data_IF_349565029229
#
_entry.id   IF_349565029229
#
_cell.length_a   1.000
_cell.length_b   1.000
_cell.length_c   1.000
_cell.angle_alpha   90.00
_cell.angle_beta   90.00
_cell.angle_gamma   90.00
#
_symmetry.space_group_name_H-M   'P 1'
#
loop_
_entity.id
_entity.type
_entity.pdbx_description
1 polymer ?
#
# COMPACT_ATOMS: atom_id res chain seq x y z
N UNK A 1 10.97 3.82 -18.95
CA UNK A 1 10.05 3.86 -17.39
C UNK A 1 8.77 4.54 -17.68
N UNK A 2 8.76 5.69 -17.82
CA UNK A 2 7.41 6.67 -17.54
C UNK A 2 6.74 5.72 -18.89
N UNK A 3 6.99 5.80 -19.85
CA UNK A 3 5.92 5.27 -21.12
C UNK A 3 5.56 3.51 -21.05
N UNK A 4 5.85 3.22 -20.24
CA UNK A 4 5.30 1.39 -19.55
C UNK A 4 4.24 2.25 -18.60
N UNK A 5 4.69 2.69 -17.65
CA UNK A 5 3.85 2.98 -16.88
C UNK A 5 2.33 3.96 -17.39
N UNK A 6 2.59 4.58 -18.23
CA UNK A 6 1.15 5.97 -18.78
C UNK A 6 0.23 4.86 -19.94
N UNK A 7 1.20 3.50 -20.28
CA UNK A 7 0.28 2.39 -21.10
C UNK A 7 -1.05 2.19 -20.67
N UNK A 8 -2.03 2.30 -21.49
CA UNK A 8 -2.92 1.53 -21.49
C UNK A 8 -3.18 0.17 -21.47
N UNK A 9 -2.13 -0.29 -22.37
CA UNK A 9 -2.13 -1.51 -22.69
C UNK A 9 -2.18 -2.93 -21.50
N UNK A 10 -3.40 -3.46 -21.48
CA UNK A 10 -3.29 -4.83 -20.61
C UNK A 10 -2.43 -6.12 -20.32
N UNK A 11 -1.39 -5.89 -21.73
CA UNK A 11 -0.71 -7.01 -21.73
C UNK A 11 0.72 -6.65 -21.29
N UNK A 12 0.70 -5.25 -21.29
CA UNK A 12 2.41 -5.09 -21.25
C UNK A 12 2.82 -5.38 -19.88
N UNK A 13 3.88 -5.72 -19.78
CA UNK A 13 4.64 -6.27 -18.73
C UNK A 13 5.04 -5.14 -17.32
N UNK A 14 4.61 -5.26 -15.92
CA UNK A 14 4.66 -4.58 -15.04
C UNK A 14 6.17 -5.10 -14.44
N UNK A 15 6.92 -3.74 -14.33
CA UNK A 15 8.28 -4.76 -13.24
C UNK A 15 8.10 -3.99 -11.94
N UNK A 16 8.71 -4.55 -10.83
CA UNK A 16 8.87 -4.07 -9.44
C UNK A 16 9.01 -2.90 -9.34
N UNK A 17 10.14 -2.28 -9.86
CA UNK A 17 10.30 -0.49 -10.26
C UNK A 17 9.17 0.33 -10.84
N UNK A 18 8.58 -0.47 -12.00
CA UNK A 18 7.33 0.34 -11.95
C UNK A 18 6.05 0.13 -11.03
N UNK A 19 6.16 -0.84 -10.15
CA UNK A 19 5.05 -0.46 -8.98
C UNK A 19 5.32 0.26 -8.05
N UNK A 20 6.46 0.75 -7.52
CA UNK A 20 7.28 0.97 -6.38
C UNK A 20 7.07 2.84 -6.88
N UNK A 21 7.23 3.01 -8.18
CA UNK A 21 7.24 4.50 -9.00
C UNK A 21 5.51 4.67 -8.75
N UNK A 22 4.89 4.10 -9.51
CA UNK A 22 3.29 3.76 -9.32
C UNK A 22 2.84 4.37 -8.41
N UNK A 23 2.97 3.17 -7.10
CA UNK A 23 2.83 3.89 -5.84
C UNK A 23 3.04 5.49 -5.00
N UNK A 24 4.41 5.84 -5.55
CA UNK A 24 4.61 7.25 -5.06
C UNK A 24 4.26 7.78 -5.72
N UNK A 25 3.77 7.74 -6.87
CA UNK A 25 2.58 8.99 -7.65
C UNK A 25 0.79 8.96 -6.95
N UNK A 26 0.76 7.89 -6.32
CA UNK A 26 -0.44 7.51 -5.84
C UNK A 26 -0.70 8.74 -4.54
N UNK A 27 0.85 8.54 -3.88
CA UNK A 27 0.70 9.82 -2.75
C UNK A 27 0.83 11.45 -3.28
N UNK A 28 1.31 11.33 -4.73
CA UNK A 28 1.11 12.86 -5.07
C UNK A 28 0.29 13.23 -5.95
N UNK A 29 -0.86 12.49 -5.75
CA UNK A 29 -2.28 12.45 -6.49
C UNK A 29 -2.78 14.13 -6.37
N UNK A 30 -3.08 14.42 -4.99
CA UNK A 30 -3.40 15.73 -5.08
C UNK A 30 -2.18 16.90 -5.01
N UNK A 31 -0.91 16.54 -5.29
CA UNK A 31 0.20 17.83 -5.64
C UNK A 31 -0.10 17.72 -6.86
N UNK A 32 -0.67 16.48 -8.25
CA UNK A 32 -0.62 16.69 -9.07
C UNK A 32 -2.05 17.96 -9.23
N UNK A 33 -3.08 17.67 -8.70
CA UNK A 33 -4.45 18.47 -8.90
C UNK A 33 -4.02 20.25 -8.58
N UNK A 34 -3.47 20.19 -7.24
CA UNK A 34 -2.96 21.55 -7.40
C UNK A 34 -1.73 22.45 -8.20
N UNK A 35 -0.58 21.57 -8.97
CA UNK A 35 -0.05 21.97 -9.93
C UNK A 35 -0.97 22.08 -11.52
N UNK A 36 -1.83 21.16 -11.61
CA UNK A 36 -2.60 21.25 -12.85
C UNK A 36 -3.03 23.17 -12.64
N UNK A 37 -3.96 23.19 -11.76
CA UNK A 37 -4.54 24.81 -11.46
C UNK A 37 -3.11 26.00 -11.17
N UNK A 38 -2.03 25.63 -10.54
CA UNK A 38 -1.02 26.53 -10.82
C UNK A 38 -1.04 26.87 -12.09
N UNK A 39 -0.62 26.02 -12.78
CA UNK A 39 -0.09 25.84 -14.82
C UNK A 39 -1.05 26.56 -15.22
N UNK A 40 -3.15 26.65 -14.98
CA UNK A 40 -4.05 27.31 -15.38
C UNK A 40 -3.62 28.74 -15.27
N UNK A 41 -3.28 29.27 -13.70
CA UNK A 41 -3.48 30.24 -13.34
C UNK A 41 -1.76 31.23 -14.24
N UNK A 42 -0.55 30.34 -14.05
CA UNK A 42 0.33 31.26 -14.58
C UNK A 42 0.18 31.13 -16.45
N UNK A 43 -0.48 30.09 -16.92
CA UNK A 43 -0.63 30.60 -18.49
C UNK A 43 -1.78 31.24 -19.08
N UNK A 44 -3.10 31.35 -18.23
CA UNK A 44 -3.92 32.85 -18.71
C UNK A 44 -3.97 33.86 -17.83
N UNK A 45 -2.95 34.00 -16.81
CA UNK A 45 -3.31 35.38 -15.95
C UNK A 45 -4.47 35.69 -14.71
N UNK A 46 -5.48 34.70 -14.98
CA UNK A 46 -6.45 34.59 -13.93
C UNK A 46 -5.73 34.29 -12.58
N UNK A 47 -6.64 35.04 -11.72
CA UNK A 47 -6.32 34.36 -10.19
C UNK A 47 -7.07 33.26 -9.79
N UNK A 48 -6.36 32.33 -8.68
CA UNK A 48 -6.80 30.88 -8.67
C UNK A 48 -7.96 31.32 -7.89
N UNK A 49 -8.44 31.96 -7.33
CA UNK A 49 -10.26 31.93 -7.08
C UNK A 49 -11.20 32.09 -8.43
N UNK A 50 -10.53 32.20 -9.43
CA UNK A 50 -11.07 31.96 -10.88
C UNK A 50 -11.28 30.67 -10.75
N UNK A 51 -10.52 29.88 -11.18
CA UNK A 51 -10.55 27.81 -11.02
C UNK A 51 -11.13 27.57 -9.97
N UNK A 52 -10.86 27.98 -8.65
CA UNK A 52 -11.14 27.53 -7.43
C UNK A 52 -12.47 27.95 -6.70
N UNK A 53 -12.95 29.42 -6.71
CA UNK A 53 -13.55 29.73 -5.81
C UNK A 53 -15.13 30.42 -7.47
N UNK A 54 -15.23 30.07 -8.28
CA UNK A 54 -16.19 30.78 -9.09
C UNK A 54 -17.03 29.61 -9.67
N UNK A 55 -18.65 29.69 -9.93
CA UNK A 55 -19.19 28.70 -10.45
C UNK A 55 -19.31 28.37 -12.04
N UNK A 56 -18.28 29.41 -12.77
CA UNK A 56 -18.43 29.55 -14.36
C UNK A 56 -17.54 28.57 -14.56
N UNK A 57 -16.39 27.87 -13.87
CA UNK A 57 -15.09 27.07 -14.25
C UNK A 57 -15.46 25.96 -13.66
N UNK A 58 -16.88 25.18 -14.03
CA UNK A 58 -17.39 23.95 -13.82
C UNK A 58 -16.39 22.54 -14.30
N UNK A 59 -16.08 22.60 -15.62
CA UNK A 59 -15.41 21.53 -16.45
C UNK A 59 -13.82 21.81 -15.68
N UNK A 60 -12.92 22.47 -15.15
CA UNK A 60 -11.78 22.40 -14.81
C UNK A 60 -11.83 21.83 -13.39
N UNK A 61 -12.34 22.51 -12.20
CA UNK A 61 -12.75 22.23 -11.04
C UNK A 61 -13.29 20.59 -10.94
N UNK A 62 -14.42 20.71 -11.08
CA UNK A 62 -15.22 19.40 -10.80
C UNK A 62 -15.17 18.36 -11.49
N UNK A 63 -14.59 18.38 -13.05
CA UNK A 63 -14.08 17.57 -14.21
C UNK A 63 -12.53 16.94 -13.52
N UNK A 64 -11.57 18.08 -14.00
CA UNK A 64 -10.47 17.98 -14.13
C UNK A 64 -9.63 17.29 -13.38
N UNK A 65 -9.49 18.48 -12.50
CA UNK A 65 -8.86 18.45 -10.80
C UNK A 65 -9.06 17.05 -10.40
N UNK A 66 -10.63 16.51 -10.26
CA UNK A 66 -10.92 14.74 -9.83
C UNK A 66 -10.05 13.81 -10.77
N UNK A 67 -10.43 13.74 -11.83
CA UNK A 67 -9.90 13.27 -13.16
C UNK A 67 -8.30 13.23 -12.67
N UNK A 68 -7.56 14.20 -12.85
CA UNK A 68 -6.27 14.05 -12.66
C UNK A 68 -5.49 13.31 -11.03
N UNK A 69 -6.48 13.56 -10.36
CA UNK A 69 -5.93 12.77 -8.43
C UNK A 69 -6.35 11.98 -9.14
N UNK A 70 -6.79 10.58 -9.91
CA UNK A 70 -7.93 9.40 -9.66
C UNK A 70 -6.36 8.83 -11.04
N UNK A 71 -6.06 9.69 -11.89
CA UNK A 71 -5.13 8.70 -12.26
C UNK A 71 -4.02 7.86 -12.10
N UNK A 72 -2.96 8.21 -10.72
CA UNK A 72 -2.13 7.29 -10.51
C UNK A 72 -2.80 6.13 -9.90
N UNK A 73 -4.39 6.26 -9.54
CA UNK A 73 -5.04 5.20 -9.06
C UNK A 73 -5.79 4.27 -10.13
N UNK A 74 -6.24 4.61 -11.23
CA UNK A 74 -6.18 3.98 -12.35
C UNK A 74 -5.27 3.30 -12.97
N UNK A 75 -3.72 4.06 -12.97
CA UNK A 75 -2.51 3.45 -13.26
C UNK A 75 -1.84 1.93 -12.57
N UNK A 76 -2.19 2.19 -10.98
CA UNK A 76 -2.24 0.63 -10.38
C UNK A 76 -3.29 -0.34 -10.47
N UNK A 77 -4.04 0.15 -10.81
CA UNK A 77 -5.33 -0.33 -11.08
C UNK A 77 -5.45 -1.30 -12.43
N UNK A 78 -4.75 -0.83 -12.85
CA UNK A 78 -4.40 -1.11 -14.60
C UNK A 78 -3.06 -2.20 -14.83
N UNK A 79 -2.05 -2.12 -13.30
CA UNK A 79 -1.22 -2.55 -13.71
C UNK A 79 -1.29 -3.73 -12.81
N UNK A 80 -2.06 -3.88 -11.53
CA UNK A 80 -2.59 -5.04 -10.64
C UNK A 80 -3.14 -6.18 -12.16
N UNK A 81 -4.02 -5.54 -12.48
CA UNK A 81 -5.12 -5.84 -13.86
C UNK A 81 -4.39 -6.81 -15.01
N UNK A 82 -3.26 -6.14 -14.93
CA UNK A 82 -2.51 -6.91 -16.15
C UNK A 82 -1.84 -7.86 -15.40
N UNK A 83 -0.83 -7.80 -13.88
CA UNK A 83 -0.06 -8.76 -13.42
C UNK A 83 -1.57 -10.52 -13.26
N UNK A 84 -2.52 -9.68 -12.94
CA UNK A 84 -3.29 -11.11 -13.10
C UNK A 84 -3.59 -11.59 -14.30
N UNK A 85 -3.31 -11.15 -15.05
CA UNK A 85 -4.23 -11.51 -16.42
C UNK A 85 -2.38 -12.70 -16.67
N UNK A 86 -0.78 -12.16 -16.91
CA UNK A 86 -0.07 -12.77 -16.44
C UNK A 86 0.00 -13.86 -15.66
N UNK A 87 -0.26 -13.92 -14.35
CA UNK A 87 -0.41 -14.56 -13.22
C UNK A 87 -1.65 -15.59 -12.97
N UNK A 88 -2.48 -15.64 -13.19
CA UNK A 88 -3.55 -15.42 -12.31
C UNK A 88 -3.67 -15.67 -11.01
N UNK A 89 -2.96 -14.95 -10.45
CA UNK A 89 -2.91 -15.25 -8.93
C UNK A 89 -3.76 -14.61 -8.57
N UNK A 90 -4.50 -14.49 -7.69
CA UNK A 90 -6.07 -13.68 -6.80
C UNK A 90 -5.50 -12.81 -5.75
N UNK A 91 -4.10 -12.69 -5.71
CA UNK A 91 -3.02 -11.52 -4.70
C UNK A 91 -3.52 -10.16 -5.41
N UNK A 92 -3.12 -10.45 -7.14
CA UNK A 92 -3.03 -9.20 -7.98
C UNK A 92 -4.85 -8.39 -7.92
N UNK A 93 -5.86 -9.66 -8.04
CA UNK A 93 -7.04 -8.76 -8.20
C UNK A 93 -7.31 -8.19 -6.51
N UNK A 94 -7.19 -8.77 -5.70
CA UNK A 94 -7.19 -8.02 -4.34
C UNK A 94 -6.58 -6.39 -4.29
N UNK A 95 -5.28 -6.54 -4.81
CA UNK A 95 -4.41 -5.37 -4.81
C UNK A 95 -5.14 -4.47 -5.60
N UNK A 96 -5.55 -4.97 -7.10
CA UNK A 96 -6.68 -3.88 -7.96
C UNK A 96 -7.74 -3.27 -7.13
N UNK A 97 -8.97 -4.30 -6.34
CA UNK A 97 -9.69 -4.16 -5.56
C UNK A 97 -9.48 -2.77 -4.49
N UNK A 98 -7.90 -2.72 -3.95
CA UNK A 98 -7.62 -1.90 -2.98
C UNK A 98 -7.41 -0.84 -3.98
N UNK A 99 -6.89 -0.25 -4.67
CA UNK A 99 -6.86 0.70 -5.52
C UNK A 99 -8.24 1.48 -5.83
N UNK A 100 -9.20 0.20 -6.13
CA UNK A 100 -10.49 0.78 -6.69
C UNK A 100 -11.75 1.39 -5.91
N UNK A 101 -10.45 1.19 -4.43
CA UNK A 101 -12.07 1.61 -3.49
C UNK A 101 -11.39 3.31 -3.14
N UNK A 102 -10.38 3.08 -3.68
CA UNK A 102 -10.08 5.02 -3.57
C UNK A 102 -10.61 6.23 -4.77
N UNK A 103 -11.25 5.42 -5.83
CA UNK A 103 -12.20 6.14 -6.54
C UNK A 103 -13.26 6.98 -6.26
N UNK A 104 -14.22 5.87 -5.88
CA UNK A 104 -15.61 6.68 -4.90
C UNK A 104 -15.09 7.50 -3.97
N UNK A 105 -13.89 7.15 -3.14
CA UNK A 105 -13.73 8.29 -2.07
C UNK A 105 -13.13 10.13 -2.94
N UNK A 106 -12.54 9.63 -3.59
CA UNK A 106 -12.37 10.73 -4.54
C UNK A 106 -13.27 11.76 -5.15
N UNK A 107 -14.35 10.64 -5.66
CA UNK A 107 -15.50 11.17 -6.33
C UNK A 107 -16.37 12.01 -5.29
N UNK A 108 -16.68 10.98 -4.30
CA UNK A 108 -17.60 11.96 -3.17
C UNK A 108 -16.94 13.04 -2.24
N UNK A 109 -15.67 13.31 -2.50
CA UNK A 109 -14.75 13.82 -2.12
C UNK A 109 -15.34 15.31 -2.70
N UNK A 110 -15.12 15.41 -4.60
CA UNK A 110 -15.08 16.50 -5.29
C UNK A 110 -16.67 16.63 -4.81
N UNK A 111 -17.77 16.20 -4.75
CA UNK A 111 -19.14 16.29 -4.62
C UNK A 111 -19.26 16.85 -3.49
N UNK A 112 -18.88 16.61 -2.43
CA UNK A 112 -18.81 17.04 -1.05
C UNK A 112 -18.26 18.39 -1.44
N UNK A 113 -16.40 18.75 -1.72
CA UNK A 113 -16.51 19.90 -1.96
C UNK A 113 -17.22 21.21 -2.98
N UNK A 114 -17.83 20.63 -3.90
CA UNK A 114 -18.43 21.72 -4.40
C UNK A 114 -20.29 22.55 -3.95
N UNK A 115 -20.42 21.09 -2.59
CA UNK A 115 -21.86 21.17 -1.89
C UNK A 115 -21.38 22.65 -1.02
N UNK A 116 -20.35 22.68 -0.31
CA UNK A 116 -20.04 23.29 0.55
C UNK A 116 -19.83 24.87 0.12
N UNK A 117 -19.62 24.42 -1.11
CA UNK A 117 -19.35 26.22 -2.11
C UNK A 117 -20.82 26.41 -2.01
N UNK A 118 -21.77 25.47 -2.55
CA UNK A 118 -23.20 26.39 -2.77
C UNK A 118 -23.38 27.02 -1.63
N UNK A 119 -23.39 26.33 -0.32
CA UNK A 119 -23.98 26.46 0.63
C UNK A 119 -23.14 28.10 0.96
N UNK A 120 -21.89 27.68 0.71
CA UNK A 120 -21.12 29.31 1.05
C UNK A 120 -21.73 30.57 0.21
N UNK A 121 -21.95 30.34 -0.62
CA UNK A 121 -22.46 31.45 -2.04
C UNK A 121 -23.75 31.68 -1.85
N UNK A 122 -24.73 30.30 -1.38
CA UNK A 122 -26.19 31.05 -1.52
C UNK A 122 -26.70 30.65 -0.22
N UNK A 123 -26.23 29.56 0.49
CA UNK A 123 -26.76 29.41 2.18
C UNK A 123 -27.45 27.53 1.53
N UNK A 124 -28.02 27.63 0.74
CA UNK A 124 -28.51 26.51 0.42
C UNK A 124 -27.92 24.99 -0.82
N UNK A 125 -27.90 23.94 -0.67
CA UNK A 125 -27.54 23.18 -2.13
C UNK A 125 -28.85 23.12 -2.66
N UNK A 126 -28.38 23.94 -4.24
CA UNK A 126 -29.35 23.37 -5.04
C UNK A 126 -30.45 22.09 -5.37
N UNK A 127 -31.91 22.15 -4.81
CA UNK A 127 -32.73 21.06 -5.22
C UNK A 127 -33.06 20.14 -5.73
N UNK A 128 -32.07 20.65 -7.23
CA UNK A 128 -31.87 19.49 -8.28
C UNK A 128 -30.75 19.08 -7.84
N UNK A 129 -30.24 18.55 -7.00
CA UNK A 129 -29.46 17.77 -6.35
C UNK A 129 -29.87 16.45 -5.90
N UNK A 130 -30.01 15.32 -6.65
CA UNK A 130 -30.43 13.72 -6.72
C UNK A 130 -29.97 13.69 -4.63
N UNK A 131 -28.75 13.52 -4.38
CA UNK A 131 -28.44 13.79 -3.05
C UNK A 131 -28.19 14.68 -1.94
N UNK A 132 -29.00 14.46 -0.93
CA UNK A 132 -28.60 15.53 -0.16
C UNK A 132 -27.18 15.41 0.96
N UNK A 133 -26.60 16.39 1.56
CA UNK A 133 -25.13 16.74 1.60
C UNK A 133 -24.85 15.79 2.75
N UNK A 134 -25.90 15.60 3.78
CA UNK A 134 -25.66 14.74 4.75
C UNK A 134 -25.56 13.37 4.14
N UNK A 135 -26.28 13.22 2.86
CA UNK A 135 -26.02 11.46 2.42
C UNK A 135 -24.45 11.85 1.71
N UNK A 136 -24.22 12.48 1.31
CA UNK A 136 -22.96 12.78 0.18
C UNK A 136 -21.82 12.71 1.58
N UNK A 137 -21.96 13.44 2.49
CA UNK A 137 -20.70 13.08 3.67
C UNK A 137 -20.93 11.84 4.29
N UNK A 138 -21.73 11.58 4.57
CA UNK A 138 -22.23 9.93 5.08
C UNK A 138 -21.22 8.79 4.38
N UNK A 139 -21.72 8.99 2.92
CA UNK A 139 -20.78 7.99 1.84
C UNK A 139 -19.37 8.28 1.84
N UNK A 140 -19.05 9.71 1.84
CA UNK A 140 -18.09 10.03 1.81
C UNK A 140 -17.11 9.78 3.07
N UNK A 141 -17.65 9.41 4.22
CA UNK A 141 -16.68 8.48 5.56
C UNK A 141 -16.85 7.85 5.26
N UNK A 142 -18.00 6.50 5.43
CA UNK A 142 -17.83 4.83 4.62
C UNK A 142 -16.58 4.89 3.66
N UNK A 143 -16.48 5.32 2.78
CA UNK A 143 -15.11 5.57 1.67
C UNK A 143 -13.91 5.58 1.61
N UNK A 144 -13.69 6.74 2.36
CA UNK A 144 -12.43 6.80 3.19
C UNK A 144 -12.10 5.83 3.89
N UNK A 145 -13.14 5.55 5.06
CA UNK A 145 -12.62 4.59 6.07
C UNK A 145 -12.13 3.40 5.33
N UNK A 146 -13.15 3.09 4.13
CA UNK A 146 -12.79 1.82 3.86
C UNK A 146 -11.47 1.30 2.94
N UNK A 147 -11.30 2.58 2.55
CA UNK A 147 -9.94 2.78 1.64
C UNK A 147 -8.97 2.96 2.53
N UNK A 148 -8.73 3.61 3.90
CA UNK A 148 -8.01 3.64 4.49
C UNK A 148 -7.91 2.18 5.33
N UNK A 149 -9.07 1.68 5.99
CA UNK A 149 -8.83 0.23 6.63
C UNK A 149 -7.88 -1.11 5.95
N UNK A 150 -8.69 -0.51 4.33
CA UNK A 150 -8.17 -1.83 3.18
C UNK A 150 -6.49 -1.47 2.86
N UNK A 151 -6.08 -0.31 2.70
CA UNK A 151 -4.65 0.25 2.41
C UNK A 151 -3.87 -0.12 3.81
N UNK A 152 -4.29 0.20 4.53
CA UNK A 152 -3.93 -0.36 6.13
C UNK A 152 -2.98 -1.56 6.52
N UNK A 153 -4.16 -2.40 6.15
CA UNK A 153 -4.23 -3.71 5.89
C UNK A 153 -3.45 -4.76 5.05
N UNK A 154 -3.57 -4.40 3.86
CA UNK A 154 -2.53 -3.98 2.84
C UNK A 154 -1.26 -4.74 3.22
N UNK A 155 -0.67 -2.90 3.72
CA UNK A 155 0.77 -2.70 3.92
C UNK A 155 1.23 -3.28 4.57
N UNK A 156 0.45 -3.93 5.95
CA UNK A 156 0.83 -4.98 6.66
C UNK A 156 1.08 -6.48 6.62
N UNK A 157 -0.28 -7.01 5.99
CA UNK A 157 0.12 -8.46 5.93
C UNK A 157 0.48 -8.34 4.54
N UNK A 158 0.07 -7.72 3.16
CA UNK A 158 0.52 -8.20 1.70
C UNK A 158 2.08 -7.82 1.29
N UNK A 159 1.78 -6.68 1.90
CA UNK A 159 3.37 -5.57 1.44
C UNK A 159 4.71 -5.91 2.35
N UNK A 160 4.69 -6.39 3.66
CA UNK A 160 5.31 -6.24 4.48
C UNK A 160 5.44 -7.76 5.31
N UNK A 161 4.56 -8.02 4.69
CA UNK A 161 4.16 -9.79 5.09
C UNK A 161 4.55 -10.19 6.51
N UNK A 162 3.72 -9.28 7.64
CA UNK A 162 4.26 -9.48 8.88
C UNK A 162 3.34 -10.66 9.57
N UNK A 163 2.08 -10.26 8.64
CA UNK A 163 0.85 -11.57 9.14
C UNK A 163 0.80 -12.14 8.56
N UNK A 164 1.41 -14.23 8.27
CA UNK A 164 0.91 -15.10 8.37
C UNK A 164 -0.49 -15.89 8.38
N UNK A 165 -1.43 -16.60 7.52
CA UNK A 165 -2.74 -17.11 8.17
C UNK A 165 -2.16 -18.16 7.08
N UNK A 166 -1.59 -19.44 8.45
CA UNK A 166 -1.34 -20.56 7.50
C UNK A 166 -2.29 -21.56 7.91
N UNK A 167 -3.05 -21.75 7.11
CA UNK A 167 -3.74 -23.13 7.24
C UNK A 167 -2.83 -24.52 7.05
N UNK A 168 -2.49 -24.57 8.69
CA UNK A 168 -2.03 -25.87 8.71
C UNK A 168 -3.33 -27.26 8.08
N UNK A 169 -2.72 -28.04 7.18
CA UNK A 169 -3.49 -29.16 6.70
C UNK A 169 -4.13 -30.25 7.83
N UNK A 170 -3.60 -29.87 8.83
CA UNK A 170 -4.28 -30.54 10.14
C UNK A 170 -5.08 -30.25 11.54
N UNK A 171 -5.24 -28.79 11.46
CA UNK A 171 -5.22 -27.60 12.32
C UNK A 171 -7.33 -26.95 11.92
N UNK A 172 -7.92 -27.65 12.55
CA UNK A 172 -9.54 -26.94 11.55
C UNK A 172 -9.59 -25.11 12.27
N UNK A 173 -8.72 -24.60 12.67
CA UNK A 173 -8.87 -23.01 13.30
C UNK A 173 -7.34 -22.63 12.55
N UNK A 174 -7.52 -21.41 11.96
CA UNK A 174 -6.94 -20.32 10.86
C UNK A 174 -5.54 -20.11 12.13
N UNK A 175 -4.52 -20.22 12.42
CA UNK A 175 -3.28 -19.67 13.32
C UNK A 175 -2.93 -18.52 12.67
N UNK A 176 -2.70 -16.98 13.28
CA UNK A 176 -2.40 -15.75 13.15
C UNK A 176 -0.60 -16.00 13.46
N UNK A 177 -0.09 -16.24 12.53
CA UNK A 177 1.50 -16.10 13.05
C UNK A 177 2.41 -14.47 12.44
N UNK A 178 2.77 -13.90 13.38
CA UNK A 178 3.98 -13.02 13.11
C UNK A 178 4.96 -13.89 12.50
N UNK A 179 5.70 -13.49 11.53
CA UNK A 179 7.02 -13.42 10.30
C UNK A 179 7.90 -13.20 11.73
N UNK A 180 8.58 -14.72 11.25
CA UNK A 180 9.40 -15.32 12.41
C UNK A 180 11.38 -14.47 11.97
N UNK A 181 10.98 -14.79 10.21
CA UNK A 181 12.11 -14.17 9.58
C UNK A 181 12.22 -12.90 9.14
N UNK A 182 13.01 -11.83 9.87
CA UNK A 182 13.30 -10.37 10.02
C UNK A 182 14.63 -10.23 9.92
N UNK A 183 14.83 -8.75 8.35
CA UNK A 183 16.34 -8.92 8.71
C UNK A 183 16.18 -8.07 9.66
N UNK A 184 15.99 -6.74 10.16
CA UNK A 184 15.96 -6.08 11.39
C UNK A 184 15.62 -7.08 12.84
N UNK A 185 16.71 -7.23 13.29
CA UNK A 185 16.68 -8.34 14.65
C UNK A 185 15.80 -7.72 15.54
N UNK A 186 15.43 -6.71 15.57
CA UNK A 186 14.99 -6.14 16.53
C UNK A 186 13.17 -5.74 15.98
N UNK A 187 12.12 -6.95 16.50
CA UNK A 187 10.49 -6.63 16.21
C UNK A 187 10.06 -5.06 16.42
N UNK A 188 10.41 -4.25 16.86
CA UNK A 188 10.22 -2.67 17.23
C UNK A 188 10.01 -1.80 16.85
N UNK A 189 11.31 -1.95 15.37
CA UNK A 189 10.69 -1.10 14.58
C UNK A 189 9.79 -1.70 13.55
N UNK A 190 9.45 -2.59 13.65
CA UNK A 190 8.43 -3.15 12.67
C UNK A 190 7.36 -2.54 13.48
N UNK A 191 7.11 -2.91 14.61
CA UNK A 191 6.54 -2.11 15.53
C UNK A 191 5.60 -0.90 15.21
N UNK A 192 6.92 -0.34 15.32
CA UNK A 192 7.27 1.42 14.86
C UNK A 192 6.67 1.64 13.88
N UNK A 193 7.12 1.33 12.91
CA UNK A 193 6.36 1.39 11.35
C UNK A 193 4.71 0.94 11.25
N UNK A 194 4.57 -0.04 12.23
CA UNK A 194 3.24 -0.09 12.21
C UNK A 194 1.89 1.05 12.70
N UNK A 195 2.64 1.25 13.48
CA UNK A 195 2.45 2.92 14.23
C UNK A 195 2.31 3.79 13.48
N UNK A 196 3.28 4.13 13.07
CA UNK A 196 3.44 5.27 12.37
C UNK A 196 2.68 5.22 10.83
N UNK A 197 2.83 4.51 10.13
CA UNK A 197 2.09 4.45 9.10
C UNK A 197 0.65 4.40 9.42
N UNK A 198 -0.42 3.86 10.52
CA UNK A 198 -1.65 3.84 10.75
C UNK A 198 -1.57 5.55 11.38
N UNK A 199 -1.03 6.28 11.58
CA UNK A 199 -1.06 7.49 12.81
C UNK A 199 -1.35 8.69 11.03
N UNK A 200 0.06 8.29 10.50
CA UNK A 200 -0.38 9.18 9.09
C UNK A 200 -1.15 8.67 8.05
N UNK A 201 -1.93 7.51 8.20
CA UNK A 201 -2.63 7.18 7.10
C UNK A 201 -4.11 7.48 7.82
N UNK A 202 -4.61 7.33 8.71
CA UNK A 202 -5.49 8.74 9.56
C UNK A 202 -5.78 10.05 9.46
N UNK A 203 -4.54 10.82 9.17
CA UNK A 203 -4.18 12.00 8.96
C UNK A 203 -4.44 12.22 7.14
N UNK A 204 -4.32 11.38 6.38
CA UNK A 204 -4.57 11.22 5.21
C UNK A 204 -6.29 11.48 4.89
N UNK A 205 -6.78 10.23 5.76
CA UNK A 205 -8.39 10.61 6.40
C UNK A 205 -8.90 11.76 6.20
N UNK A 206 -8.14 12.31 8.02
CA UNK A 206 -8.77 13.64 7.93
C UNK A 206 -8.50 15.05 7.14
N UNK A 207 -7.79 14.68 6.09
CA UNK A 207 -7.45 15.67 4.90
C UNK A 207 -8.78 15.69 3.81
N UNK A 208 -9.09 14.78 3.86
CA UNK A 208 -10.08 14.55 2.85
C UNK A 208 -11.83 15.42 3.88
N UNK A 209 -11.47 15.29 5.08
CA UNK A 209 -12.84 16.13 6.22
C UNK A 209 -12.72 17.47 6.05
N UNK A 210 -13.39 18.16 5.26
CA UNK A 210 -12.85 19.56 4.69
C UNK A 210 -14.15 20.36 5.73
N UNK A 211 -14.11 19.57 6.82
CA UNK A 211 -14.82 20.24 7.94
C UNK A 211 -13.89 20.82 9.09
N UNK A 212 -12.38 21.00 8.80
CA UNK A 212 -11.68 20.93 10.46
C UNK A 212 -11.30 21.89 9.82
N UNK A 213 -10.64 23.15 10.86
CA UNK A 213 -10.17 24.04 10.48
C UNK A 213 -8.74 24.48 10.11
N UNK A 214 -7.86 23.44 9.49
CA UNK A 214 -6.75 23.22 8.95
C UNK A 214 -6.61 23.82 7.52
N UNK A 215 -7.53 24.46 7.03
CA UNK A 215 -7.75 24.90 5.67
C UNK A 215 -7.56 26.11 5.69
N UNK A 216 -7.75 26.75 6.85
CA UNK A 216 -7.01 27.93 7.29
C UNK A 216 -5.87 28.43 7.02
N UNK A 217 -4.95 27.50 7.23
CA UNK A 217 -3.26 27.22 7.44
C UNK A 217 -2.69 26.74 6.41
N UNK A 218 -2.23 27.07 4.82
CA UNK A 218 -1.87 26.49 4.06
C UNK A 218 -0.62 25.84 4.23
N UNK A 219 0.24 26.04 5.68
CA UNK A 219 1.44 25.85 5.80
C UNK A 219 1.01 24.32 6.23
N UNK A 220 0.06 23.90 6.71
CA UNK A 220 -0.98 22.43 7.65
C UNK A 220 -0.65 21.83 6.18
N UNK A 221 -1.15 21.89 5.32
CA UNK A 221 -1.40 21.28 4.07
C UNK A 221 -0.22 20.94 3.04
N UNK A 222 1.10 21.70 3.12
CA UNK A 222 2.41 21.35 2.88
C UNK A 222 2.77 20.43 3.84
N UNK A 223 2.77 20.39 5.05
CA UNK A 223 3.45 19.74 5.83
C UNK A 223 2.38 18.39 6.19
N UNK A 224 1.12 17.89 5.75
CA UNK A 224 0.37 17.11 5.74
C UNK A 224 1.12 15.79 4.15
N UNK A 225 1.40 17.18 3.17
CA UNK A 225 1.78 16.27 2.07
C UNK A 225 3.45 16.09 2.41
N UNK A 226 4.05 16.72 2.98
CA UNK A 226 5.78 15.93 3.45
C UNK A 226 5.42 14.91 4.34
N UNK A 227 4.58 14.67 5.63
CA UNK A 227 4.36 13.45 6.06
C UNK A 227 3.93 12.38 5.21
N UNK A 228 2.95 12.52 3.97
CA UNK A 228 2.31 11.35 3.17
C UNK A 228 3.84 10.56 2.60
N UNK A 229 4.90 11.79 2.00
CA UNK A 229 6.03 11.14 1.66
C UNK A 229 6.77 10.40 2.58
N UNK A 230 7.12 10.95 3.60
CA UNK A 230 7.70 10.04 4.56
C UNK A 230 7.06 9.06 4.85
N UNK A 231 5.82 8.96 5.07
CA UNK A 231 4.89 7.36 5.33
C UNK A 231 5.36 6.48 4.33
N UNK A 232 5.60 6.74 3.14
CA UNK A 232 5.73 6.03 1.76
C UNK A 232 7.58 5.68 2.02
N UNK A 233 8.21 6.77 2.53
CA UNK A 233 9.83 6.28 2.46
C UNK A 233 10.19 5.52 3.37
N UNK A 234 9.15 5.20 4.45
CA UNK A 234 8.93 4.23 5.18
C UNK A 234 8.59 2.91 4.54
N UNK A 235 7.66 3.09 4.49
CA UNK A 235 6.66 1.85 3.19
C UNK A 235 8.10 1.17 2.59
N UNK A 236 8.78 1.83 1.78
CA UNK A 236 9.46 1.39 0.97
C UNK A 236 10.75 0.12 1.49
N UNK A 237 10.94 1.26 2.81
CA UNK A 237 12.00 -0.05 3.61
C UNK A 237 11.67 -1.33 3.41
N UNK A 238 10.73 -1.41 3.61
CA UNK A 238 9.68 -2.49 4.78
C UNK A 238 9.28 -3.75 3.33
N UNK A 239 8.89 -2.57 2.24
CA UNK A 239 8.84 -3.48 1.11
C UNK A 239 10.11 -4.09 0.31
N UNK A 240 10.89 -3.88 0.09
CA UNK A 240 11.95 -3.91 -0.56
C UNK A 240 12.73 -4.79 0.69
N UNK A 241 13.19 -4.76 1.84
CA UNK A 241 13.30 -5.76 2.66
C UNK A 241 12.41 -7.31 3.07
N UNK A 242 10.97 -7.15 2.45
CA UNK A 242 10.25 -7.81 2.42
C UNK A 242 10.60 -8.76 1.23
N UNK A 243 10.40 -8.29 0.04
CA UNK A 243 11.05 -8.66 -1.28
C UNK A 243 12.33 -9.40 -1.33
N UNK A 244 13.22 -8.77 -0.56
CA UNK A 244 14.82 -9.27 -0.15
C UNK A 244 14.63 -10.63 0.36
N UNK A 245 14.12 -10.75 1.22
CA UNK A 245 14.43 -11.66 2.12
C UNK A 245 13.23 -12.72 1.44
N UNK A 246 12.41 -12.69 0.67
CA UNK A 246 11.34 -13.70 0.09
C UNK A 246 12.38 -14.27 -1.35
N UNK A 247 13.30 -13.57 -1.62
CA UNK A 247 14.36 -13.84 -2.77
C UNK A 247 15.12 -15.39 -1.99
N UNK A 248 16.14 -14.22 -0.84
CA UNK A 248 17.14 -15.13 -0.36
C UNK A 248 16.63 -16.23 0.21
N UNK A 249 15.09 -16.34 0.61
CA UNK A 249 14.63 -17.75 1.19
C UNK A 249 14.41 -18.84 0.21
N UNK A 250 14.04 -17.97 -0.97
CA UNK A 250 13.38 -19.34 -1.93
C UNK A 250 14.73 -19.63 -2.79
N UNK A 251 15.78 -18.91 -2.63
CA UNK A 251 17.25 -19.66 -3.36
C UNK A 251 17.94 -20.41 -2.14
N UNK A 252 17.38 -20.44 -1.36
CA UNK A 252 18.07 -21.75 -0.14
C UNK A 252 17.42 -22.79 -0.78
N UNK A 253 18.11 -23.93 -1.10
CA UNK A 253 17.99 -25.40 -0.54
C UNK A 253 17.15 -25.88 0.23
N UNK A 254 15.93 -26.27 -0.53
CA UNK A 254 14.71 -26.97 0.83
C UNK A 254 15.03 -27.61 1.72
N UNK A 255 14.72 -27.70 2.67
CA UNK A 255 15.17 -28.84 3.82
C UNK A 255 15.20 -30.60 3.19
N UNK A 256 14.20 -30.36 2.18
CA UNK A 256 13.94 -31.77 1.14
C UNK A 256 15.28 -31.88 0.48
N UNK A 257 15.52 -30.63 -0.07
CA UNK A 257 16.50 -30.61 -1.09
C UNK A 257 18.00 -30.96 -0.47
N UNK A 258 18.75 -30.62 0.61
CA UNK A 258 19.59 -30.83 2.04
C UNK A 258 19.57 -32.47 1.98
N UNK A 259 17.98 -33.07 2.60
CA UNK A 259 18.16 -34.26 3.13
C UNK A 259 18.06 -35.22 1.85
N UNK A 260 17.70 -34.90 0.65
CA UNK A 260 18.16 -35.54 -0.71
C UNK A 260 18.91 -35.47 -1.09
N UNK A 261 19.82 -34.39 -0.96
CA UNK A 261 21.13 -34.39 -1.10
C UNK A 261 22.29 -35.48 0.01
N UNK A 262 21.85 -35.07 0.92
CA UNK A 262 22.53 -35.86 2.10
C UNK A 262 22.07 -37.85 1.96
N UNK A 263 20.80 -37.50 1.36
CA UNK A 263 20.76 -39.35 1.15
C UNK A 263 21.28 -39.92 -0.26
N UNK A 264 22.00 -38.87 -1.21
CA UNK A 264 22.04 -39.09 -2.41
C UNK A 264 23.14 -39.17 -2.12
N UNK A 265 24.07 -38.27 -1.44
CA UNK A 265 25.34 -39.06 -0.70
C UNK A 265 25.90 -39.69 0.17
N UNK A 266 24.70 -40.57 0.34
CA UNK A 266 24.88 -41.94 1.13
C UNK A 266 24.38 -43.05 -0.01
N UNK A 267 24.95 -42.76 -1.12
CA UNK A 267 24.53 -43.47 -2.19
C UNK A 267 25.48 -43.45 -3.51
N UNK A 268 26.53 -44.13 -3.23
CA UNK A 268 27.39 -44.54 -4.11
C UNK A 268 28.30 -45.88 -3.14
N UNK A 269 28.22 -46.97 -3.94
CA UNK A 269 28.94 -48.19 -3.27
C UNK A 269 28.67 -48.88 -2.33
N UNK A 270 27.98 -49.71 -2.75
CA UNK A 270 27.64 -50.63 -1.57
C UNK A 270 28.77 -51.54 -0.91
N UNK A 271 29.35 -51.73 0.31
CA UNK A 271 29.74 -51.86 1.56
C UNK A 271 29.28 -51.81 2.70
N UNK A 272 28.69 -52.74 3.53
CA UNK A 272 28.77 -52.72 4.61
C UNK A 272 30.38 -52.56 5.22
N UNK A 273 30.77 -51.78 6.06
CA UNK A 273 31.36 -52.10 7.44
C UNK A 273 30.82 -52.06 8.61
N UNK A 274 30.41 -52.66 9.60
CA UNK A 274 29.68 -53.00 10.98
C UNK A 274 29.82 -51.99 11.59
N UNK A 275 28.73 -51.62 12.33
CA UNK A 275 28.76 -51.21 13.81
C UNK A 275 29.51 -50.91 14.52
N UNK A 276 30.55 -49.73 15.03
CA UNK A 276 31.46 -50.24 16.28
C UNK A 276 30.47 -49.31 17.40
N UNK A 277 30.15 -50.36 18.23
CA UNK A 277 29.77 -49.40 19.48
C UNK A 277 31.03 -49.75 19.86
N UNK A 278 31.13 -48.11 20.22
CA UNK A 278 31.78 -47.61 21.65
C UNK A 278 31.37 -47.80 23.08
N UNK A 279 31.88 -48.90 23.18
CA UNK A 279 31.34 -48.99 24.68
C UNK A 279 32.33 -48.25 25.79
N UNK A 280 31.15 -47.11 26.53
CA UNK A 280 31.98 -46.74 27.85
C UNK A 280 32.85 -47.40 28.45
N UNK A 281 34.07 -46.82 29.11
CA UNK A 281 34.30 -47.22 30.66
C UNK A 281 34.77 -45.66 30.95
N UNK A 282 34.24 -45.24 31.81
CA UNK A 282 34.65 -44.67 33.33
C UNK A 282 34.77 -45.78 33.94
N UNK A 283 35.44 -46.26 35.57
CA UNK A 283 36.35 -44.97 35.99
C UNK A 283 37.33 -45.38 36.44
N UNK A 284 38.51 -44.92 37.07
CA UNK A 284 39.79 -44.57 37.27
C UNK A 284 40.01 -43.29 38.65
N UNK A 285 39.74 -43.84 39.87
CA UNK A 285 39.61 -42.95 41.24
C UNK A 285 41.33 -43.18 41.49
N UNK A 286 41.97 -42.28 42.45
CA UNK A 286 43.16 -42.54 43.54
C UNK A 286 44.38 -41.87 42.95
N UNK A 287 44.76 -40.60 42.97
CA UNK A 287 45.07 -39.97 44.33
C UNK A 287 46.47 -40.53 45.16
N UNK A 288 47.07 -39.39 45.41
CA UNK A 288 49.02 -39.40 46.08
C UNK A 288 49.87 -39.15 44.94
N UNK A 289 51.07 -38.76 45.25
CA UNK A 289 51.28 -37.70 46.04
C UNK A 289 51.26 -36.04 45.24
#
# INVERSE_FOLDING_TARGET
MLKRIFTLNLRAPVFFSDIILADMLTSFSNVFGDLFIAVCVMVTGYPSTYFLDTTESIYCKDMVVPFIISVPYLIRLRQCISEYIETREQRHLYNALKYATSIPAIIFSAIQKKANMYIAESGQVPNSWYLNEIHVFRFWVIFVFINSMYSFWWDISMDWNLITFTKQHQQQQPTIHFRKQLFFSQPVYYALAIFIDFLLRITWSFKLCSHLLIRQLDASIFLLELLEIFRRWIWVIFRIENEWVKKVYSSLPSVDTLRLSRLDRKSPSGLLSPIVEEEDPAPFSSSIE
#
